data_IF_600717273694
#
_entry.id   IF_600717273694
#
_cell.length_a   1.000
_cell.length_b   1.000
_cell.length_c   1.000
_cell.angle_alpha   90.00
_cell.angle_beta   90.00
_cell.angle_gamma   90.00
#
_symmetry.space_group_name_H-M   'P 1'
#
loop_
_entity.id
_entity.type
_entity.pdbx_description
1 polymer ?
#
# COMPACT_ATOMS: atom_id res chain seq x y z
N UNK A 1 2.20 11.91 -3.92
CA UNK A 1 1.31 12.12 -4.51
C UNK A 1 0.45 11.10 -4.34
N UNK A 2 -0.77 11.09 -3.84
CA UNK A 2 -1.78 9.87 -4.54
C UNK A 2 -2.38 9.59 -5.79
N UNK A 3 -2.82 8.61 -6.01
CA UNK A 3 -3.72 8.67 -7.21
C UNK A 3 -4.71 9.58 -7.48
N UNK A 4 -5.34 9.53 -6.21
CA UNK A 4 -6.34 10.62 -5.98
C UNK A 4 -6.27 11.84 -6.09
N UNK A 5 -5.07 12.42 -5.84
CA UNK A 5 -4.99 13.84 -6.20
C UNK A 5 -4.88 14.07 -8.22
N UNK A 6 -4.62 12.77 -8.79
CA UNK A 6 -4.32 13.16 -10.16
C UNK A 6 -5.62 12.75 -11.04
N UNK A 7 -6.57 11.35 -10.39
CA UNK A 7 -7.69 11.55 -10.90
C UNK A 7 -8.72 11.75 -9.98
N UNK A 8 -9.49 12.53 -10.05
CA UNK A 8 -10.70 12.43 -8.94
C UNK A 8 -11.73 11.46 -8.73
N UNK A 9 -12.03 10.57 -9.80
CA UNK A 9 -12.76 9.44 -10.27
C UNK A 9 -12.22 8.32 -9.72
N UNK A 10 -11.14 8.64 -9.22
CA UNK A 10 -10.24 7.03 -8.37
C UNK A 10 -10.94 6.52 -7.30
N UNK A 11 -12.02 5.33 -7.34
CA UNK A 11 -12.73 4.99 -6.23
C UNK A 11 -11.93 4.35 -5.13
N UNK A 12 -11.74 4.71 -3.92
CA UNK A 12 -11.11 3.95 -2.64
C UNK A 12 -11.88 3.28 -1.79
N UNK A 13 -11.47 1.51 -2.22
CA UNK A 13 -12.33 0.82 -1.49
C UNK A 13 -12.06 -0.05 -0.35
N UNK A 14 -10.92 1.19 0.21
CA UNK A 14 -10.45 0.85 1.61
C UNK A 14 -9.53 -0.19 1.97
N UNK A 15 -9.53 -0.30 3.19
CA UNK A 15 -9.51 -1.73 3.93
C UNK A 15 -10.09 -2.83 4.24
N UNK A 16 -9.92 -3.91 3.49
CA UNK A 16 -10.81 -5.52 3.54
C UNK A 16 -9.64 -6.07 4.55
N UNK A 17 -11.00 -6.76 5.41
CA UNK A 17 -10.30 -8.27 6.01
C UNK A 17 -10.71 -9.37 5.14
N UNK A 18 -9.83 -10.15 5.17
CA UNK A 18 -10.26 -11.85 4.39
C UNK A 18 -9.23 -12.52 4.66
N UNK A 19 -9.35 -14.03 4.96
CA UNK A 19 -8.69 -15.07 5.22
C UNK A 19 -7.46 -15.50 3.79
N UNK A 20 -7.01 -14.69 3.63
CA UNK A 20 -6.04 -14.75 2.33
C UNK A 20 -4.78 -15.94 2.64
N UNK A 21 -4.95 -16.94 2.46
CA UNK A 21 -3.80 -17.82 2.60
C UNK A 21 -2.33 -17.85 2.45
N UNK A 22 -2.28 -16.40 1.40
CA UNK A 22 -0.73 -16.18 1.23
C UNK A 22 -0.12 -14.94 2.77
N UNK A 23 -1.29 -14.26 3.36
CA UNK A 23 -1.14 -13.82 4.61
C UNK A 23 -1.57 -14.57 5.78
N UNK A 24 -1.26 -15.86 5.76
CA UNK A 24 -1.24 -17.10 7.12
C UNK A 24 0.19 -17.05 7.38
N UNK A 25 0.86 -17.09 8.55
CA UNK A 25 1.75 -17.44 9.20
C UNK A 25 3.07 -16.75 9.12
N UNK A 26 2.95 -15.45 8.59
CA UNK A 26 3.99 -14.22 8.04
C UNK A 26 4.10 -13.95 9.70
N UNK A 27 5.70 -14.30 9.95
CA UNK A 27 5.67 -13.69 11.40
C UNK A 27 6.21 -12.17 11.17
N UNK A 28 5.76 -11.31 9.82
CA UNK A 28 6.29 -9.84 9.35
C UNK A 28 4.98 -9.33 9.14
N UNK A 29 4.99 -8.08 9.32
CA UNK A 29 3.70 -7.38 8.88
C UNK A 29 3.39 -7.87 7.26
N UNK A 30 1.72 -7.97 7.15
CA UNK A 30 1.65 -8.71 5.91
C UNK A 30 0.44 -7.99 5.38
N UNK A 31 0.42 -7.82 3.77
CA UNK A 31 -0.79 -7.23 2.92
C UNK A 31 -0.81 -7.92 1.75
N UNK A 32 -1.94 -7.47 1.18
CA UNK A 32 -2.28 -7.70 0.14
C UNK A 32 -3.41 -6.70 -0.45
N UNK A 33 -2.67 -5.93 -1.88
CA UNK A 33 -3.05 -4.90 -2.48
C UNK A 33 -3.54 -5.49 -3.91
N UNK A 34 -5.05 -4.88 -3.81
CA UNK A 34 -5.55 -4.83 -5.63
C UNK A 34 -5.00 -3.32 -5.74
N UNK A 35 -4.83 -3.95 -7.24
CA UNK A 35 -4.17 -2.21 -7.68
C UNK A 35 -5.05 -1.55 -8.97
N UNK A 36 -5.47 -3.26 -9.66
CA UNK A 36 -6.63 -2.86 -10.96
C UNK A 36 -7.33 -3.69 -11.24
N UNK A 37 -8.40 -3.57 -11.57
CA UNK A 37 -9.64 -4.45 -11.96
C UNK A 37 -9.11 -4.92 -13.23
N UNK A 38 -9.29 -5.82 -13.76
CA UNK A 38 -8.82 -6.77 -15.09
C UNK A 38 -10.21 -6.53 -15.72
N UNK A 39 -11.22 -7.05 -15.21
CA UNK A 39 -12.69 -7.24 -15.53
C UNK A 39 -13.86 -5.69 -15.83
N UNK A 40 -12.62 -4.41 -15.73
CA UNK A 40 -13.03 -2.98 -16.29
C UNK A 40 -12.08 -2.96 -17.42
N UNK A 41 -12.27 -3.48 -18.60
CA UNK A 41 -11.68 -2.89 -19.67
C UNK A 41 -11.25 -1.11 -19.74
N UNK A 42 -11.78 -0.79 -19.30
CA UNK A 42 -10.62 1.07 -18.66
C UNK A 42 -9.55 0.81 -18.11
N UNK A 43 -9.67 -0.09 -16.93
CA UNK A 43 -8.55 -0.52 -16.14
C UNK A 43 -7.33 -0.99 -16.47
N UNK A 44 -7.98 -2.09 -17.35
CA UNK A 44 -6.67 -2.79 -18.19
C UNK A 44 -6.44 -2.53 -19.20
N UNK A 45 -6.92 -1.41 -19.76
CA UNK A 45 -6.22 -0.65 -20.89
C UNK A 45 -5.33 0.41 -20.01
N UNK A 46 -5.49 0.84 -18.91
CA UNK A 46 -4.70 1.69 -18.36
C UNK A 46 -3.33 0.67 -17.54
N UNK A 47 -3.83 -0.60 -16.99
CA UNK A 47 -2.29 -1.57 -16.29
C UNK A 47 -1.75 -1.63 -17.63
N UNK A 48 -2.02 -1.63 -18.65
CA UNK A 48 -1.02 -2.31 -19.93
C UNK A 48 -0.02 -1.11 -20.05
N UNK A 49 -0.31 0.06 -19.87
CA UNK A 49 0.44 0.89 -19.64
C UNK A 49 1.47 1.36 -19.08
N UNK A 50 3.20 1.38 -19.00
CA UNK A 50 4.24 1.58 -18.35
C UNK A 50 3.96 2.70 -17.38
N UNK A 51 3.56 3.48 -18.17
CA UNK A 51 3.82 4.97 -16.78
C UNK A 51 2.79 4.57 -16.10
N UNK A 52 1.47 3.98 -15.94
CA UNK A 52 0.78 3.64 -15.18
C UNK A 52 1.39 2.96 -14.07
N UNK A 53 1.96 1.99 -14.11
CA UNK A 53 2.26 0.28 -12.95
C UNK A 53 3.47 1.44 -12.77
N UNK A 54 4.47 2.12 -13.54
CA UNK A 54 5.36 2.70 -12.56
C UNK A 54 4.58 3.90 -11.85
N UNK A 55 3.62 4.50 -12.18
CA UNK A 55 3.13 5.22 -10.90
C UNK A 55 2.40 4.58 -9.45
N UNK A 56 1.60 3.31 -10.03
CA UNK A 56 1.41 2.27 -8.76
C UNK A 56 2.81 1.76 -8.06
N UNK A 57 3.79 1.73 -8.55
CA UNK A 57 4.88 1.25 -7.80
C UNK A 57 5.34 2.31 -6.74
N UNK A 58 5.25 3.75 -7.25
CA UNK A 58 6.12 4.78 -6.49
C UNK A 58 5.18 4.86 -5.65
N UNK A 59 3.76 5.25 -5.84
CA UNK A 59 2.73 4.67 -4.55
C UNK A 59 2.83 3.91 -3.51
N UNK A 60 3.10 2.52 -4.03
CA UNK A 60 3.42 1.34 -3.03
C UNK A 60 4.62 2.21 -2.20
N UNK A 61 5.78 2.12 -2.86
CA UNK A 61 6.86 3.00 -2.29
C UNK A 61 7.01 4.03 -0.95
N UNK A 62 6.55 4.55 -1.69
CA UNK A 62 5.63 6.07 -0.55
C UNK A 62 5.49 5.62 0.56
N UNK A 63 4.54 4.18 0.28
CA UNK A 63 3.48 3.75 1.88
C UNK A 63 4.42 2.65 2.45
N UNK A 64 4.97 2.11 1.99
CA UNK A 64 6.28 1.14 2.54
C UNK A 64 7.00 2.00 3.54
N UNK A 65 7.81 3.30 3.01
CA UNK A 65 8.42 4.12 3.89
C UNK A 65 7.70 4.78 4.52
N UNK A 66 6.77 5.26 4.24
CA UNK A 66 5.73 6.04 5.50
C UNK A 66 6.04 5.08 6.75
N UNK A 67 5.26 3.51 6.39
CA UNK A 67 4.99 2.62 7.53
C UNK A 67 6.32 2.20 8.21
N UNK A 68 7.81 2.20 7.44
CA UNK A 68 9.14 1.87 8.14
C UNK A 68 9.55 3.04 9.22
N UNK A 69 8.96 4.53 8.44
CA UNK A 69 9.44 5.60 8.90
C UNK A 69 8.72 5.67 10.35
N UNK A 70 7.73 5.53 10.87
CA UNK A 70 6.63 5.18 11.64
C UNK A 70 7.06 4.41 12.60
N UNK A 71 7.72 3.04 12.28
CA UNK A 71 7.73 1.91 13.08
C UNK A 71 9.37 2.18 13.54
N UNK A 72 10.33 2.86 13.22
CA UNK A 72 11.14 3.22 13.83
C UNK A 72 10.99 4.38 14.79
N UNK A 73 10.17 5.33 14.76
CA UNK A 73 9.71 6.42 15.34
C UNK A 73 9.30 5.81 16.81
N UNK A 74 8.85 4.91 16.82
CA UNK A 74 7.72 3.95 17.49
C UNK A 74 8.95 3.35 18.61
N UNK A 75 10.17 2.54 18.07
CA UNK A 75 11.09 2.00 18.57
C UNK A 75 11.62 2.64 19.53
N UNK A 76 12.43 3.98 19.26
CA UNK A 76 12.90 5.35 19.53
C UNK A 76 11.78 5.71 21.00
N UNK A 77 10.89 5.83 20.77
CA UNK A 77 9.84 6.28 21.77
C UNK A 77 10.02 4.77 22.73
N UNK A 78 9.79 4.07 22.63
CA UNK A 78 9.70 2.91 23.48
C UNK A 78 10.87 2.57 24.27
N UNK A 79 12.17 2.72 23.47
CA UNK A 79 13.48 2.54 24.67
C UNK A 79 13.98 4.05 25.32
N UNK A 80 13.74 4.96 25.11
CA UNK A 80 13.07 6.61 25.79
C UNK A 80 12.52 6.31 27.14
N UNK A 81 11.66 5.53 27.03
CA UNK A 81 10.58 5.54 27.82
C UNK A 81 11.33 4.34 29.13
N UNK A 82 11.58 3.09 28.87
CA UNK A 82 12.41 2.01 29.39
C UNK A 82 13.43 2.48 30.30
N UNK A 83 13.98 3.46 29.48
CA UNK A 83 15.56 4.15 30.18
C UNK A 83 15.53 4.79 31.51
N UNK A 84 13.97 5.02 31.25
CA UNK A 84 13.67 6.58 32.44
C UNK A 84 13.06 5.14 33.53
#
# INVERSE_FOLDING_TARGET
INSRKKNGNIHNFGIKRAPFVVLLGVDVPAVLAEVSCLSNKQEEIELNTESHRENIARYIEAGILDYLNKGEANYEAKRNTERR
#
